data_IF_090669181128
#
_entry.id   IF_090669181128
#
_cell.length_a   1.000
_cell.length_b   1.000
_cell.length_c   1.000
_cell.angle_alpha   90.00
_cell.angle_beta   90.00
_cell.angle_gamma   90.00
#
_symmetry.space_group_name_H-M   'P 1'
#
loop_
_entity.id
_entity.type
_entity.pdbx_description
1 polymer ?
#
# COMPACT_ATOMS: atom_id res chain seq x y z
N UNK A 1 1.24 -8.09 19.40
CA UNK A 1 0.35 -8.28 18.25
C UNK A 1 0.09 -8.93 17.19
N UNK A 2 -0.94 -9.46 17.08
CA UNK A 2 -1.43 -9.97 15.99
C UNK A 2 -1.36 -9.87 14.30
N UNK A 3 -0.55 -10.97 13.66
CA UNK A 3 0.18 -10.64 12.34
C UNK A 3 -0.77 -10.58 10.97
N UNK A 4 -2.16 -10.93 11.76
CA UNK A 4 -3.20 -9.96 10.34
C UNK A 4 -3.52 -8.53 10.69
N UNK A 5 -2.70 -7.92 12.23
CA UNK A 5 -2.90 -6.47 12.12
C UNK A 5 -2.21 -5.67 10.89
N UNK A 6 -0.88 -6.39 10.78
CA UNK A 6 -0.05 -5.98 10.06
C UNK A 6 -0.26 -5.86 8.51
N UNK A 7 -0.66 -7.73 7.99
CA UNK A 7 -1.20 -7.34 6.61
C UNK A 7 -2.15 -6.89 5.85
N UNK A 8 -3.43 -6.72 7.21
CA UNK A 8 -4.77 -5.84 6.81
C UNK A 8 -3.94 -4.32 6.38
N UNK A 9 -3.20 -3.86 7.30
CA UNK A 9 -2.41 -2.61 7.41
C UNK A 9 -1.58 -2.24 6.02
N UNK A 10 -0.98 -3.12 5.38
CA UNK A 10 -0.16 -3.28 4.27
C UNK A 10 -1.19 -3.20 3.04
N UNK A 11 -2.20 -4.31 3.37
CA UNK A 11 -3.10 -4.52 1.93
C UNK A 11 -3.65 -2.93 1.89
N UNK A 12 -4.11 -2.04 2.69
CA UNK A 12 -4.73 -0.84 2.74
C UNK A 12 -3.64 -0.05 2.13
N UNK A 13 -2.54 0.05 2.63
CA UNK A 13 -1.28 1.20 2.66
C UNK A 13 -0.92 0.58 1.11
N UNK A 14 -1.03 -0.74 0.73
CA UNK A 14 -0.84 -0.79 -1.18
C UNK A 14 -2.20 -0.63 -1.82
N UNK A 15 -3.40 -0.38 -1.63
CA UNK A 15 -3.85 -0.41 -2.42
C UNK A 15 -4.04 1.15 -2.26
N UNK A 16 -4.11 1.72 -1.58
CA UNK A 16 -3.98 3.58 -1.09
C UNK A 16 -3.38 3.87 -2.03
N UNK A 17 -1.47 3.09 -2.41
CA UNK A 17 -0.58 3.48 -3.15
C UNK A 17 -0.73 3.69 -4.40
N UNK A 18 -2.00 2.29 -4.96
CA UNK A 18 -2.18 1.87 -6.08
C UNK A 18 -3.05 3.10 -6.76
N UNK A 19 -3.78 3.38 -6.05
CA UNK A 19 -4.61 4.68 -6.01
C UNK A 19 -4.02 5.94 -6.58
N UNK A 20 -2.85 6.36 -6.21
CA UNK A 20 -2.19 7.36 -6.31
C UNK A 20 -1.00 7.64 -7.01
N UNK A 21 -0.74 6.31 -7.32
CA UNK A 21 0.14 6.12 -8.67
C UNK A 21 -0.59 6.17 -9.73
N UNK A 22 -1.69 6.22 -9.53
CA UNK A 22 -2.67 6.05 -11.19
C UNK A 22 -3.30 8.12 -11.06
N UNK A 23 -3.21 8.41 -9.86
CA UNK A 23 -4.12 9.50 -10.10
C UNK A 23 -2.90 10.40 -10.31
N UNK A 24 -1.26 10.21 -9.89
CA UNK A 24 0.04 11.22 -10.44
C UNK A 24 0.31 11.41 -11.79
N UNK A 25 -0.12 9.51 -12.29
CA UNK A 25 0.16 9.03 -13.85
C UNK A 25 -1.13 9.44 -14.65
N UNK A 26 -1.95 9.83 -14.33
CA UNK A 26 -2.87 10.65 -15.11
C UNK A 26 -3.25 11.64 -14.92
N UNK A 27 -2.68 12.59 -14.03
CA UNK A 27 -2.74 13.82 -13.49
C UNK A 27 -1.05 14.48 -14.45
N UNK A 28 -0.29 13.39 -14.64
CA UNK A 28 1.00 14.55 -15.51
C UNK A 28 0.65 14.32 -17.34
N UNK A 29 -0.58 13.51 -17.48
CA UNK A 29 -0.83 13.84 -18.75
C UNK A 29 -2.33 14.48 -19.11
N UNK A 30 -2.84 14.29 -18.32
CA UNK A 30 -4.27 15.56 -18.10
C UNK A 30 -4.22 17.16 -18.44
N UNK A 31 -5.13 17.35 -18.57
CA UNK A 31 -5.39 19.22 -18.99
C UNK A 31 -5.02 20.04 -17.30
N UNK A 32 -5.19 21.07 -17.48
CA UNK A 32 -4.68 22.03 -16.07
C UNK A 32 -5.77 21.71 -15.19
N UNK A 33 -6.98 21.27 -15.13
CA UNK A 33 -7.79 20.78 -14.26
C UNK A 33 -8.87 19.22 -14.73
N UNK A 34 -7.61 18.31 -14.24
CA UNK A 34 -8.69 16.85 -14.28
C UNK A 34 -9.66 17.05 -13.77
N UNK A 35 -11.02 16.08 -14.42
CA UNK A 35 -12.04 15.60 -12.98
C UNK A 35 -11.38 14.47 -12.79
N UNK A 36 -12.13 13.92 -11.48
CA UNK A 36 -12.16 12.73 -10.87
C UNK A 36 -11.95 11.26 -12.21
N UNK A 37 -12.63 11.61 -12.34
CA UNK A 37 -13.01 10.89 -13.44
C UNK A 37 -11.53 9.99 -14.80
N UNK A 38 -11.29 11.04 -14.72
CA UNK A 38 -9.91 11.51 -15.79
C UNK A 38 -8.32 11.03 -14.87
N UNK A 39 -8.40 11.19 -13.33
CA UNK A 39 -7.15 11.06 -12.20
C UNK A 39 -7.41 9.58 -12.38
N UNK A 40 -8.84 8.89 -12.64
CA UNK A 40 -8.62 7.26 -12.14
C UNK A 40 -8.88 6.67 -13.19
N UNK A 41 -8.87 6.97 -14.64
CA UNK A 41 -9.55 5.76 -16.01
C UNK A 41 -8.27 4.98 -16.09
N UNK A 42 -7.47 5.20 -15.96
CA UNK A 42 -6.39 4.09 -16.11
C UNK A 42 -6.20 3.06 -14.70
N UNK A 43 -7.18 3.10 -13.72
CA UNK A 43 -6.73 2.09 -12.79
C UNK A 43 -7.47 0.84 -12.82
N UNK A 44 -6.66 -0.28 -13.07
CA UNK A 44 -7.27 -1.34 -12.94
C UNK A 44 -7.32 -2.22 -11.62
N UNK A 45 -8.02 -3.07 -11.76
CA UNK A 45 -8.50 -4.22 -10.41
C UNK A 45 -7.34 -4.54 -10.51
N UNK A 46 -6.00 -5.28 -11.44
CA UNK A 46 -5.49 -6.18 -11.22
C UNK A 46 -3.77 -4.78 -10.70
N UNK A 47 -4.06 -3.97 -11.01
CA UNK A 47 -2.78 -3.14 -10.17
C UNK A 47 -2.92 -2.54 -8.90
N UNK A 48 -4.08 -2.56 -8.45
CA UNK A 48 -5.06 -2.54 -7.25
C UNK A 48 -4.50 -3.86 -6.35
N UNK A 49 -4.82 -4.99 -7.19
CA UNK A 49 -4.32 -6.09 -6.47
C UNK A 49 -3.17 -6.59 -6.28
N UNK A 50 -2.16 -6.33 -7.29
CA UNK A 50 -0.81 -6.13 -7.19
C UNK A 50 -0.04 -5.56 -6.03
N UNK A 51 -0.54 -4.18 -5.78
CA UNK A 51 0.10 -2.93 -4.93
C UNK A 51 -0.41 -3.42 -3.43
N UNK A 52 -1.32 -4.37 -3.39
CA UNK A 52 -2.04 -4.78 -2.26
C UNK A 52 -1.51 -5.97 -2.01
N UNK A 53 -1.11 -6.89 -2.34
CA UNK A 53 -0.21 -7.92 -2.23
C UNK A 53 1.44 -7.58 -1.67
N UNK A 54 1.67 -6.69 -2.92
CA UNK A 54 3.15 -6.29 -1.98
C UNK A 54 2.80 -5.71 -0.62
N UNK A 55 2.35 -4.88 -0.50
CA UNK A 55 1.66 -4.11 1.07
C UNK A 55 1.49 -4.93 1.69
N UNK A 56 0.36 -6.04 1.72
CA UNK A 56 0.21 -7.18 2.78
C UNK A 56 1.68 -7.89 3.01
N UNK A 57 3.02 -8.42 2.11
CA UNK A 57 4.20 -8.94 1.92
C UNK A 57 4.78 -7.77 3.11
N UNK A 58 4.98 -6.71 2.98
CA UNK A 58 5.72 -5.82 3.72
C UNK A 58 4.60 -5.49 4.52
N UNK A 59 3.99 -5.74 5.18
CA UNK A 59 3.32 -6.04 6.29
C UNK A 59 3.74 -6.99 6.97
N UNK A 60 4.18 -8.11 6.66
CA UNK A 60 4.51 -9.35 7.46
C UNK A 60 6.06 -9.20 7.18
N UNK A 61 6.82 -8.60 6.34
CA UNK A 61 7.96 -8.00 6.77
C UNK A 61 8.18 -7.23 7.84
N UNK A 62 7.26 -6.34 8.21
CA UNK A 62 7.36 -5.37 9.41
C UNK A 62 7.01 -6.36 10.89
N UNK A 63 6.10 -6.69 10.35
CA UNK A 63 5.72 -7.70 11.86
C UNK A 63 6.79 -8.50 12.12
N UNK A 64 7.75 -9.07 11.44
CA UNK A 64 8.85 -10.25 11.49
C UNK A 64 10.05 -9.02 12.35
N UNK A 65 10.69 -8.03 11.80
CA UNK A 65 11.20 -6.91 12.41
C UNK A 65 10.36 -6.32 13.98
N UNK A 66 9.63 -5.83 13.95
CA UNK A 66 8.96 -5.72 14.96
C UNK A 66 9.27 -6.84 16.23
N UNK A 67 8.70 -8.32 15.91
CA UNK A 67 8.61 -9.25 16.87
C UNK A 67 10.30 -8.88 16.89
N UNK A 68 10.95 -8.96 16.42
CA UNK A 68 12.50 -9.31 16.96
C UNK A 68 12.95 -8.51 17.41
N UNK A 69 12.70 -7.02 17.27
CA UNK A 69 12.97 -5.86 17.88
C UNK A 69 12.40 -6.10 19.01
N UNK A 70 11.04 -6.21 19.62
CA UNK A 70 10.43 -6.47 21.04
C UNK A 70 11.11 -8.27 21.72
N UNK A 71 11.76 -8.67 21.30
CA UNK A 71 12.24 -9.91 21.92
C UNK A 71 13.45 -9.17 22.20
N UNK A 72 14.55 -8.59 21.75
CA UNK A 72 15.51 -8.08 21.60
C UNK A 72 15.64 -7.01 23.42
N UNK A 73 14.22 -6.07 23.22
CA UNK A 73 14.22 -5.62 24.46
C UNK A 73 13.54 -6.22 25.65
N UNK A 74 13.07 -7.83 25.96
CA UNK A 74 13.41 -8.05 27.19
C UNK A 74 14.63 -8.80 27.76
N UNK A 75 15.92 -8.85 27.00
CA UNK A 75 17.20 -9.38 27.78
C UNK A 75 18.22 -8.38 28.36
N UNK A 76 17.66 -7.19 28.70
CA UNK A 76 18.53 -6.13 28.86
C UNK A 76 17.57 -5.69 30.37
#
# INVERSE_FOLDING_TARGET
>A
MKIAYFIIIGIIAGSTFALIDTIVANAEISSIMPETRELLKNLSVSKVLIYSAIGAIIGIAFYALAKKAFKKKTII
#
